data_IF_543820845364
#
_entry.id   IF_543820845364
#
_cell.length_a   1.000
_cell.length_b   1.000
_cell.length_c   1.000
_cell.angle_alpha   90.00
_cell.angle_beta   90.00
_cell.angle_gamma   90.00
#
_symmetry.space_group_name_H-M   'P 1'
#
loop_
_entity.id
_entity.type
_entity.pdbx_description
1 polymer ?
#
# COMPACT_ATOMS: atom_id res chain seq x y z
N UNK A 1 -7.32 -5.66 -7.70
CA UNK A 1 -7.42 -4.75 -6.82
C UNK A 1 -8.36 -4.74 -5.82
N UNK A 2 -7.93 -5.57 -4.54
CA UNK A 2 -9.21 -5.67 -3.53
C UNK A 2 -9.55 -4.73 -2.30
N UNK A 3 -8.86 -3.99 -2.19
CA UNK A 3 -9.33 -2.77 -1.32
C UNK A 3 -7.78 -1.73 -1.28
N UNK A 4 -8.28 -0.62 -1.33
CA UNK A 4 -7.34 0.99 -0.85
C UNK A 4 -7.50 1.20 0.51
N UNK A 5 -6.72 1.20 1.12
CA UNK A 5 -6.88 2.20 3.05
C UNK A 5 -6.37 2.99 2.91
N UNK A 6 -6.34 4.85 3.47
CA UNK A 6 -5.70 5.52 4.08
C UNK A 6 -5.15 5.09 4.99
N UNK A 7 -3.86 5.05 5.39
CA UNK A 7 -2.92 5.26 6.58
C UNK A 7 -2.45 6.66 6.40
N UNK A 8 -1.35 6.49 7.71
CA UNK A 8 -0.71 7.59 8.72
C UNK A 8 -1.94 8.98 8.68
N UNK A 9 -1.15 10.12 8.29
CA UNK A 9 -1.69 11.54 9.15
C UNK A 9 -2.90 11.62 8.18
N UNK A 10 -3.18 11.29 6.95
CA UNK A 10 -3.86 11.16 5.94
C UNK A 10 -5.49 10.32 6.74
N UNK A 11 -4.74 9.11 7.49
CA UNK A 11 -5.81 8.53 8.13
C UNK A 11 -6.74 8.97 9.78
N UNK A 12 -5.48 9.38 9.97
CA UNK A 12 -5.88 9.86 11.59
C UNK A 12 -6.16 11.26 11.46
N UNK A 13 -6.17 12.13 10.66
CA UNK A 13 -7.12 13.42 10.81
C UNK A 13 -6.02 14.64 11.11
N UNK A 14 -4.40 14.32 11.44
CA UNK A 14 -3.27 14.63 11.36
C UNK A 14 -2.66 15.46 10.06
N UNK A 15 -3.35 15.73 9.04
CA UNK A 15 -2.71 15.22 7.38
C UNK A 15 -2.49 17.33 7.13
N UNK A 16 -1.42 17.59 7.23
CA UNK A 16 -0.88 18.77 6.88
C UNK A 16 -0.72 19.15 5.15
N UNK A 17 -0.63 19.69 4.72
CA UNK A 17 -0.57 20.08 3.19
C UNK A 17 0.54 19.76 2.66
N UNK A 18 1.87 19.83 3.55
CA UNK A 18 3.13 19.43 3.36
C UNK A 18 3.56 17.73 3.16
N UNK A 19 2.54 16.71 3.77
CA UNK A 19 2.63 15.86 3.91
C UNK A 19 2.97 14.38 2.90
N UNK A 20 2.69 13.05 2.85
CA UNK A 20 2.85 12.55 1.94
C UNK A 20 1.62 11.75 2.28
N UNK A 21 0.19 11.51 1.36
CA UNK A 21 -0.61 10.50 1.96
C UNK A 21 -0.21 8.51 1.47
N UNK A 22 -0.23 8.45 2.97
CA UNK A 22 -0.02 7.00 2.86
C UNK A 22 -1.37 5.99 2.45
N UNK A 23 -1.01 4.85 1.82
CA UNK A 23 -1.51 4.13 1.45
C UNK A 23 -1.55 1.96 1.79
N UNK A 24 -2.48 1.74 2.52
CA UNK A 24 -2.78 0.21 2.96
C UNK A 24 -3.03 -0.26 1.41
N UNK A 25 -2.59 -1.17 0.77
CA UNK A 25 -2.84 -1.79 -0.63
C UNK A 25 -3.38 -3.21 -0.03
N UNK A 26 -4.23 -3.71 -0.74
CA UNK A 26 -4.80 -5.19 -0.57
C UNK A 26 -5.32 -5.78 -2.06
N UNK A 27 -4.23 -6.41 -2.26
CA UNK A 27 -4.14 -7.07 -3.72
C UNK A 27 -4.21 -8.36 -3.59
N UNK A 28 -5.02 -9.09 -4.97
CA UNK A 28 -4.92 -10.17 -5.46
C UNK A 28 -3.37 -11.01 -5.39
N UNK A 29 -3.16 -12.68 -4.77
CA UNK A 29 -1.84 -13.15 -5.15
C UNK A 29 -1.73 -12.83 -6.48
N UNK A 30 -0.22 -12.67 -7.07
CA UNK A 30 0.63 -12.48 -8.12
C UNK A 30 0.20 -11.13 -8.66
N UNK A 31 0.09 -9.69 -8.12
CA UNK A 31 -0.14 -8.93 -8.41
C UNK A 31 0.32 -7.72 -8.06
N UNK A 32 1.15 -8.31 -6.53
CA UNK A 32 2.20 -7.28 -5.96
C UNK A 32 2.89 -6.29 -6.57
N UNK A 33 3.93 -6.92 -7.35
CA UNK A 33 4.70 -6.30 -7.31
C UNK A 33 4.30 -5.20 -9.14
N UNK A 34 3.41 -5.57 -9.35
CA UNK A 34 2.70 -4.97 -10.73
C UNK A 34 1.79 -3.63 -9.56
N UNK A 35 0.93 -4.20 -9.13
CA UNK A 35 0.50 -3.07 -8.67
C UNK A 35 1.35 -1.82 -8.16
N UNK A 36 2.62 -2.42 -7.14
CA UNK A 36 3.84 -1.25 -6.63
C UNK A 36 4.40 -0.39 -7.38
N UNK A 37 4.47 -1.13 -8.76
CA UNK A 37 5.04 -0.57 -9.64
C UNK A 37 4.49 0.62 -10.17
N UNK A 38 2.82 0.39 -10.49
CA UNK A 38 1.61 1.43 -10.98
C UNK A 38 1.94 2.34 -9.76
N UNK A 39 1.71 2.18 -8.86
CA UNK A 39 1.21 2.89 -7.41
C UNK A 39 2.72 4.15 -7.65
N UNK A 40 4.47 3.55 -7.85
CA UNK A 40 4.66 4.27 -7.87
C UNK A 40 4.86 5.62 -8.72
N UNK A 41 4.28 4.23 -10.24
CA UNK A 41 4.30 5.32 -11.43
C UNK A 41 3.45 6.75 -11.51
N UNK A 42 2.39 6.41 -10.06
CA UNK A 42 0.96 7.27 -10.50
C UNK A 42 1.60 8.47 -9.41
N UNK A 43 2.43 7.99 -8.07
CA UNK A 43 3.19 9.00 -7.13
C UNK A 43 3.92 9.72 -8.15
N UNK A 44 5.05 9.12 -8.95
CA UNK A 44 5.76 9.95 -9.85
C UNK A 44 5.33 11.12 -10.50
N UNK A 45 4.22 10.34 -11.70
CA UNK A 45 3.33 11.28 -12.22
C UNK A 45 2.59 12.85 -11.79
N UNK A 46 2.21 12.52 -10.19
CA UNK A 46 1.71 13.38 -9.61
C UNK A 46 2.82 14.28 -8.80
N UNK A 47 3.76 14.23 -8.94
CA UNK A 47 4.75 14.92 -8.29
C UNK A 47 5.34 15.76 -9.67
N UNK A 48 5.44 15.27 -10.66
CA UNK A 48 5.35 16.17 -12.12
C UNK A 48 5.06 17.11 -11.60
N UNK A 49 3.35 16.56 -11.45
CA UNK A 49 2.37 17.59 -11.91
C UNK A 49 2.25 19.03 -11.47
N UNK A 50 3.04 18.85 -9.84
CA UNK A 50 2.79 19.23 -9.11
C UNK A 50 4.75 20.00 -8.93
N UNK A 51 5.08 19.65 -9.65
CA UNK A 51 6.46 20.42 -9.59
C UNK A 51 7.25 21.63 -9.64
N UNK A 52 6.00 22.29 -10.26
CA UNK A 52 5.93 23.66 -11.07
C UNK A 52 6.19 24.67 -9.55
N UNK A 53 6.36 24.24 -8.42
CA UNK A 53 6.09 25.14 -7.46
C UNK A 53 7.74 25.03 -6.94
N UNK A 54 8.49 23.93 -7.00
CA UNK A 54 9.76 23.44 -5.46
C UNK A 54 10.43 22.55 -5.74
N UNK A 55 10.27 21.80 -7.16
CA UNK A 55 10.87 20.45 -7.42
C UNK A 55 9.94 19.09 -7.27
N UNK A 56 10.72 18.10 -7.03
CA UNK A 56 9.63 16.91 -7.04
C UNK A 56 9.33 16.19 -5.45
N UNK A 57 8.21 17.02 -5.42
CA UNK A 57 8.04 16.27 -3.83
C UNK A 57 7.13 15.15 -3.87
N UNK A 58 7.35 14.25 -3.12
CA UNK A 58 7.09 12.97 -3.00
C UNK A 58 5.73 13.04 -1.81
N UNK A 59 4.42 13.09 -3.07
CA UNK A 59 3.44 13.02 -2.34
C UNK A 59 2.06 11.61 -2.38
N UNK A 60 2.72 10.41 -2.36
CA UNK A 60 2.05 9.57 -1.94
C UNK A 60 3.23 8.29 -1.99
N UNK A 61 2.45 7.73 -0.68
CA UNK A 61 3.46 6.03 -0.21
C UNK A 61 2.05 4.99 -0.12
N UNK A 62 3.38 3.84 -0.33
CA UNK A 62 2.95 2.97 -0.32
C UNK A 62 2.97 2.76 1.00
N UNK A 63 2.55 2.22 2.06
CA UNK A 63 2.39 2.45 3.66
C UNK A 63 3.11 0.33 3.82
N UNK A 64 2.18 -0.74 2.95
CA UNK A 64 2.17 -2.11 3.33
C UNK A 64 1.09 -1.78 1.99
N UNK A 65 1.70 -3.59 1.49
CA UNK A 65 1.20 -4.11 0.40
C UNK A 65 0.72 -5.56 0.94
N UNK A 66 -1.03 -5.75 1.16
CA UNK A 66 -0.53 -7.39 1.16
C UNK A 66 -1.37 -7.96 0.28
N UNK A 67 -0.77 -9.44 -0.10
CA UNK A 67 -1.63 -10.66 -1.03
C UNK A 67 -2.61 -10.99 -0.18
N UNK A 68 -3.46 -11.75 -1.23
CA UNK A 68 -4.87 -12.65 -0.20
C UNK A 68 -3.92 -13.65 0.82
N UNK A 69 -3.16 -14.52 0.23
CA UNK A 69 -2.49 -15.08 1.02
C UNK A 69 -1.65 -14.69 2.33
N UNK A 70 -1.12 -13.70 2.47
CA UNK A 70 -0.24 -12.90 3.40
C UNK A 70 -1.58 -12.25 4.28
N UNK A 71 -2.82 -11.89 4.41
CA UNK A 71 -3.69 -11.74 5.04
C UNK A 71 -4.92 -12.61 5.38
N UNK A 72 -4.79 -13.52 5.17
CA UNK A 72 -6.25 -14.66 5.00
C UNK A 72 -5.55 -15.68 5.50
N UNK A 73 -5.15 -16.27 6.75
CA UNK A 73 -4.86 -15.16 7.85
C UNK A 73 -3.40 -14.30 7.49
N UNK A 74 -3.30 -13.38 8.51
CA UNK A 74 -1.93 -12.70 8.36
C UNK A 74 -1.29 -13.65 9.24
N UNK A 75 0.03 -13.49 8.46
CA UNK A 75 1.40 -14.31 8.76
C UNK A 75 1.49 -13.73 10.58
N UNK A 76 1.46 -12.41 10.53
CA UNK A 76 2.11 -11.32 11.94
C UNK A 76 0.72 -11.33 12.40
N UNK A 77 0.74 -11.73 13.76
CA UNK A 77 -0.24 -11.63 14.47
C UNK A 77 -0.25 -10.42 16.72
N UNK A 78 0.01 -9.43 16.16
CA UNK A 78 0.37 -8.43 17.00
C UNK A 78 -0.55 -7.22 17.17
N UNK A 79 -0.34 -6.31 18.58
CA UNK A 79 -1.00 -5.09 18.40
C UNK A 79 -1.13 -3.88 17.48
N UNK A 80 0.43 -4.18 17.47
CA UNK A 80 0.84 -2.71 15.86
C UNK A 80 0.06 -3.35 14.59
N UNK A 81 -0.07 -4.59 14.33
CA UNK A 81 -1.00 -4.78 13.13
C UNK A 81 -2.15 -4.30 13.20
N UNK A 82 -2.77 -4.99 14.33
CA UNK A 82 -4.27 -4.54 14.65
C UNK A 82 -3.94 -3.19 14.69
N UNK A 83 -3.73 -2.19 15.78
CA UNK A 83 -3.47 -1.14 15.21
C UNK A 83 -3.64 -0.34 13.98
N UNK A 84 -2.98 -0.72 13.37
CA UNK A 84 -2.48 -0.51 11.62
C UNK A 84 -3.93 -0.56 11.11
N UNK A 85 -4.78 -1.98 11.36
CA UNK A 85 -6.25 -2.20 10.42
C UNK A 85 -6.88 -1.17 11.22
N UNK A 86 -7.14 -1.00 12.52
CA UNK A 86 -7.96 0.09 13.18
C UNK A 86 -7.70 1.18 12.57
N UNK A 87 -6.50 1.78 12.16
CA UNK A 87 -6.35 3.58 11.76
C UNK A 87 -6.40 3.53 10.15
N UNK A 88 -6.72 1.91 9.89
CA UNK A 88 -6.93 2.53 8.18
C UNK A 88 -8.33 2.40 7.54
N UNK A 89 -8.44 3.95 6.79
CA UNK A 89 -9.72 4.12 5.95
C UNK A 89 -9.96 3.42 4.65
N UNK A 90 -10.52 2.21 4.73
CA UNK A 90 -11.21 2.01 2.95
C UNK A 90 -11.36 3.33 2.49
N UNK A 91 -10.88 3.72 1.32
CA UNK A 91 -11.67 4.15 0.37
C UNK A 91 -11.91 3.69 -0.83
N UNK A 92 -11.84 2.44 -1.23
CA UNK A 92 -12.45 1.68 -2.12
C UNK A 92 -12.16 0.00 -1.38
N UNK A 93 -13.02 -0.83 -1.76
CA UNK A 93 -13.23 -2.31 -1.27
C UNK A 93 -13.57 -2.24 0.07
N UNK A 94 -14.43 -1.58 0.84
CA UNK A 94 -14.76 -1.88 1.97
C UNK A 94 -15.28 -3.17 2.34
N UNK A 95 -15.78 -3.77 1.56
CA UNK A 95 -16.10 -5.31 1.83
C UNK A 95 -15.02 -6.24 1.91
N UNK A 96 -14.37 -5.94 0.88
CA UNK A 96 -13.27 -6.57 1.22
C UNK A 96 -12.11 -6.38 2.45
N UNK A 97 -11.59 -5.18 2.46
CA UNK A 97 -11.60 -5.03 4.03
C UNK A 97 -11.90 -5.21 5.12
N UNK A 98 -13.64 -5.34 5.44
CA UNK A 98 -14.71 -6.19 6.45
C UNK A 98 -14.09 -7.82 6.16
N UNK A 99 -13.81 -8.46 4.92
CA UNK A 99 -13.54 -9.32 4.66
C UNK A 99 -12.38 -10.22 5.84
N UNK A 100 -11.41 -9.21 5.42
CA UNK A 100 -9.77 -9.37 6.29
C UNK A 100 -10.07 -9.19 8.13
N UNK A 101 -10.86 -8.47 8.46
CA UNK A 101 -11.17 -8.42 9.98
C UNK A 101 -11.95 -9.38 10.11
N UNK A 102 -12.99 -9.92 9.40
CA UNK A 102 -13.64 -11.33 9.92
C UNK A 102 -12.75 -12.38 9.64
N UNK A 103 -11.76 -12.56 8.74
CA UNK A 103 -10.63 -13.73 8.64
C UNK A 103 -9.68 -13.71 9.77
N UNK A 104 -9.36 -12.51 10.49
CA UNK A 104 -8.46 -12.24 11.34
C UNK A 104 -9.20 -12.13 12.59
N UNK A 105 -9.90 -12.71 13.60
CA UNK A 105 -10.91 -12.12 15.03
C UNK A 105 -9.92 -12.39 15.74
N UNK A 106 -8.88 -12.39 15.52
CA UNK A 106 -7.51 -11.98 16.91
C UNK A 106 -6.91 -10.51 17.44
N UNK A 107 -7.51 -9.77 15.91
CA UNK A 107 -7.71 -8.39 16.18
C UNK A 107 -8.55 -7.89 17.02
N UNK A 108 -10.15 -7.74 17.08
CA UNK A 108 -10.95 -7.47 17.99
C UNK A 108 -10.67 -8.12 19.50
N UNK A 109 -9.63 -8.83 19.79
CA UNK A 109 -8.71 -9.23 21.32
C UNK A 109 -8.16 -7.63 21.76
N UNK A 110 -7.91 -6.75 20.73
CA UNK A 110 -6.80 -5.89 20.71
C UNK A 110 -7.84 -4.46 20.63
N UNK A 111 -8.81 -4.50 19.70
CA UNK A 111 -9.43 -3.33 19.30
C UNK A 111 -11.10 -3.98 18.82
N UNK A 112 -11.88 -4.42 19.62
CA UNK A 112 -13.04 -4.77 19.65
C UNK A 112 -13.78 -3.62 18.55
N UNK A 113 -13.71 -2.30 18.59
CA UNK A 113 -14.12 -1.08 17.71
C UNK A 113 -14.21 -1.39 16.36
N UNK A 114 -13.18 -2.37 15.63
CA UNK A 114 -13.32 -2.84 14.02
C UNK A 114 -14.17 -4.06 13.57
N UNK A 115 -15.18 -4.26 14.77
CA UNK A 115 -16.31 -4.90 13.96
C UNK A 115 -17.73 -4.03 13.98
N UNK A 116 -17.36 -2.96 14.63
CA UNK A 116 -18.36 -1.98 15.05
C UNK A 116 -18.30 -1.30 14.09
N UNK A 117 -17.48 -0.59 13.19
CA UNK A 117 -16.68 0.50 12.20
C UNK A 117 -17.18 0.15 10.70
N UNK A 118 -18.13 1.16 10.55
CA UNK A 118 -19.04 1.24 9.26
C UNK A 118 -17.98 2.00 8.48
N UNK A 119 -17.60 1.18 6.73
CA UNK A 119 -16.75 2.00 5.81
C UNK A 119 -17.69 2.02 4.65
N UNK A 120 -17.68 3.37 4.29
CA UNK A 120 -18.34 3.70 2.52
C UNK A 120 -17.33 3.89 1.92
N UNK A 121 -17.44 3.16 0.94
CA UNK A 121 -16.84 2.94 -0.21
C UNK A 121 -17.38 4.58 -0.92
N UNK A 122 -15.83 5.22 -1.06
CA UNK A 122 -16.44 6.29 -2.68
C UNK A 122 -16.91 5.65 -3.84
N UNK A 123 -17.97 6.18 -4.48
CA UNK A 123 -18.17 5.63 -6.05
C UNK A 123 -17.49 5.38 -6.76
N UNK A 124 -16.93 4.17 -7.69
CA UNK A 124 -15.75 4.41 -8.19
C UNK A 124 -15.61 5.00 -9.07
N UNK A 125 -14.85 6.31 -9.86
CA UNK A 125 -14.65 6.65 -11.20
C UNK A 125 -14.67 5.81 -11.98
N UNK A 126 -14.94 6.33 -13.43
CA UNK A 126 -15.22 5.33 -14.57
C UNK A 126 -13.50 5.36 -15.02
N UNK A 127 -13.86 4.11 -15.58
CA UNK A 127 -12.09 3.30 -15.56
C UNK A 127 -11.69 4.33 -17.15
N UNK A 128 -10.55 4.94 -16.76
CA UNK A 128 -10.09 5.86 -18.26
C UNK A 128 -9.45 4.38 -18.63
N UNK A 129 -9.12 4.93 -20.15
CA UNK A 129 -8.11 4.08 -21.27
C UNK A 129 -7.17 2.87 -20.67
N UNK A 130 -5.98 3.79 -19.63
CA UNK A 130 -5.36 3.04 -19.08
C UNK A 130 -5.66 1.83 -18.41
N UNK A 131 -6.92 2.45 -16.77
CA UNK A 131 -7.39 1.29 -16.18
C UNK A 131 -7.94 0.37 -17.16
N UNK A 132 -8.63 0.32 -18.41
CA UNK A 132 -8.94 -0.90 -18.58
C UNK A 132 -7.98 -1.58 -18.90
N UNK A 133 -6.73 -1.04 -19.70
CA UNK A 133 -5.79 -2.04 -19.88
C UNK A 133 -5.06 -2.89 -19.02
N UNK A 134 -4.57 -2.33 -17.76
CA UNK A 134 -4.71 -2.71 -16.72
C UNK A 134 -5.75 -3.74 -15.76
N UNK A 135 -7.09 -3.55 -15.77
CA UNK A 135 -8.15 -4.76 -15.44
C UNK A 135 -8.17 -5.72 -16.31
N UNK A 136 -7.75 -5.37 -17.81
CA UNK A 136 -7.59 -6.87 -18.36
C UNK A 136 -6.66 -7.55 -17.91
N UNK A 137 -5.30 -6.82 -17.96
CA UNK A 137 -3.99 -7.68 -17.59
C UNK A 137 -4.27 -8.67 -16.38
N UNK A 138 -4.91 -7.72 -15.00
CA UNK A 138 -5.47 -8.51 -13.85
C UNK A 138 -6.33 -9.47 -13.82
N UNK A 139 -7.17 -9.77 -15.06
CA UNK A 139 -7.76 -10.96 -15.43
C UNK A 139 -7.00 -12.09 -15.89
N UNK A 140 -5.62 -11.88 -16.99
CA UNK A 140 -5.42 -12.92 -17.44
C UNK A 140 -4.28 -13.92 -16.59
N UNK A 141 -4.48 -14.76 -15.61
CA UNK A 141 -3.31 -14.98 -14.76
C UNK A 141 -1.63 -14.97 -15.44
N UNK A 142 -1.03 -15.45 -16.31
CA UNK A 142 -0.30 -15.63 -17.17
C UNK A 142 0.61 -14.06 -17.73
N UNK A 143 -0.73 -13.56 -18.41
CA UNK A 143 0.27 -12.04 -18.31
C UNK A 143 0.41 -11.28 -17.13
N UNK A 144 -0.09 -11.37 -15.85
CA UNK A 144 0.06 -11.23 -14.76
C UNK A 144 1.17 -11.05 -13.80
N UNK A 145 1.55 -12.86 -14.15
CA UNK A 145 2.80 -13.23 -13.51
C UNK A 145 3.76 -12.69 -14.76
N UNK A 146 3.82 -12.71 -15.53
CA UNK A 146 5.17 -11.78 -16.55
C UNK A 146 5.07 -10.37 -16.12
N UNK A 147 4.01 -9.34 -16.04
CA UNK A 147 4.13 -7.84 -15.95
C UNK A 147 4.67 -7.93 -14.11
N UNK A 148 4.15 -8.81 -13.75
CA UNK A 148 4.17 -8.48 -11.87
C UNK A 148 5.93 -8.97 -11.82
N UNK A 149 6.27 -9.83 -12.68
CA UNK A 149 8.05 -10.10 -12.38
C UNK A 149 9.08 -9.14 -13.28
N UNK A 150 8.28 -8.63 -14.16
CA UNK A 150 9.03 -6.88 -14.80
C UNK A 150 8.54 -6.00 -13.85
N UNK A 151 7.24 -5.71 -13.05
CA UNK A 151 6.99 -5.07 -12.06
C UNK A 151 8.31 -4.68 -10.91
N UNK A 152 8.40 -6.70 -10.40
CA UNK A 152 9.76 -6.43 -9.65
C UNK A 152 10.70 -5.99 -10.02
N UNK A 153 11.27 -6.32 -10.54
CA UNK A 153 12.65 -5.51 -11.48
C UNK A 153 12.53 -4.35 -11.41
N UNK A 154 11.82 -3.79 -11.80
CA UNK A 154 11.46 -2.08 -11.97
C UNK A 154 11.30 -1.80 -10.27
N UNK A 155 10.99 -2.28 -9.61
CA UNK A 155 11.06 -1.57 -8.56
C UNK A 155 12.32 -1.83 -7.61
N UNK A 156 12.18 -2.52 -7.80
CA UNK A 156 13.60 -2.83 -6.97
C UNK A 156 14.49 -2.29 -7.62
N UNK A 157 14.94 -2.04 -8.65
CA UNK A 157 15.50 -0.74 -9.01
C UNK A 157 15.34 0.67 -8.35
N UNK A 158 14.35 0.87 -8.35
CA UNK A 158 14.03 2.28 -8.37
C UNK A 158 14.45 1.72 -6.18
N UNK A 159 13.99 1.13 -6.08
CA UNK A 159 13.96 1.02 -4.27
C UNK A 159 15.50 1.11 -3.84
N UNK A 160 15.92 0.49 -4.81
CA UNK A 160 17.78 0.54 -4.74
C UNK A 160 18.63 1.88 -4.89
N UNK A 161 18.28 2.66 -5.99
CA UNK A 161 18.56 3.94 -6.11
C UNK A 161 18.09 5.04 -5.20
N UNK A 162 16.87 4.70 -4.65
CA UNK A 162 16.35 5.44 -3.52
C UNK A 162 17.39 5.11 -2.17
N UNK A 163 17.45 3.70 -1.98
CA UNK A 163 18.52 3.46 -0.81
C UNK A 163 20.12 4.29 -1.31
N UNK A 164 20.78 4.16 -2.29
CA UNK A 164 21.74 4.73 -3.11
C UNK A 164 22.20 6.23 -2.63
N UNK A 165 20.57 6.82 -3.07
CA UNK A 165 20.72 7.86 -2.63
C UNK A 165 20.82 8.44 -1.34
N UNK A 166 20.24 7.94 -0.48
CA UNK A 166 19.89 8.20 0.97
C UNK A 166 21.23 7.67 1.88
N UNK A 167 22.24 6.79 1.00
CA UNK A 167 23.05 6.00 2.14
C UNK A 167 23.99 6.65 3.01
N UNK A 168 24.16 8.22 2.84
CA UNK A 168 24.92 9.00 3.60
C UNK A 168 24.11 9.75 4.84
N UNK A 169 23.07 9.08 4.74
CA UNK A 169 21.92 10.07 5.78
C UNK A 169 21.73 9.04 6.94
N UNK A 170 22.41 9.16 7.52
CA UNK A 170 22.27 8.33 9.23
C UNK A 170 21.43 7.75 9.66
N UNK A 171 20.07 9.19 9.74
CA UNK A 171 18.86 9.27 10.23
C UNK A 171 18.24 8.21 9.11
N UNK A 172 18.01 8.21 8.12
CA UNK A 172 17.23 7.95 6.88
C UNK A 172 17.26 6.40 6.84
N UNK A 173 18.75 5.65 7.45
CA UNK A 173 19.19 4.53 7.26
C UNK A 173 18.64 3.86 8.22
N UNK A 174 18.47 4.50 9.72
CA UNK A 174 18.09 4.49 11.12
C UNK A 174 16.68 4.29 11.00
N UNK A 175 15.61 5.10 10.28
CA UNK A 175 14.80 5.13 10.23
C UNK A 175 14.33 3.65 9.23
N UNK A 176 14.87 3.62 7.91
CA UNK A 176 14.70 2.13 7.33
C UNK A 176 14.93 0.81 7.51
N UNK A 177 16.03 0.63 8.86
CA UNK A 177 16.16 -0.37 9.69
C UNK A 177 14.62 -0.80 10.67
N UNK A 178 14.49 0.59 11.39
CA UNK A 178 13.18 0.37 12.41
C UNK A 178 12.29 -0.49 11.32
N UNK A 179 11.97 0.04 10.32
CA UNK A 179 10.90 0.37 9.60
C UNK A 179 10.76 -1.81 8.82
N UNK A 180 11.66 -1.75 8.54
CA UNK A 180 12.46 -3.13 8.28
C UNK A 180 11.62 -4.10 9.11
N UNK A 181 12.01 -3.70 10.47
CA UNK A 181 11.81 -4.57 11.57
C UNK A 181 10.44 -4.92 11.80
N UNK A 182 9.82 -3.37 11.87
CA UNK A 182 8.45 -3.32 12.71
C UNK A 182 7.15 -3.50 11.48
N UNK A 183 7.41 -3.70 10.28
CA UNK A 183 6.95 -4.30 8.94
C UNK A 183 7.38 -5.79 8.48
N UNK A 184 7.72 -6.19 9.03
CA UNK A 184 7.97 -7.33 8.64
C UNK A 184 7.16 -8.59 9.12
N UNK A 185 6.15 -9.16 8.49
CA UNK A 185 7.19 -10.04 6.72
C UNK A 185 6.74 -8.99 5.76
N UNK A 186 5.89 -7.55 5.55
CA UNK A 186 5.33 -7.20 5.18
C UNK A 186 5.96 -6.10 3.99
N UNK A 187 7.06 -5.72 3.95
CA UNK A 187 7.89 -4.73 3.01
C UNK A 187 7.99 -5.35 2.09
N UNK A 188 7.96 -4.45 1.28
CA UNK A 188 7.52 -4.98 -0.12
C UNK A 188 8.74 -5.75 -1.20
N UNK A 189 10.13 -6.07 -0.18
CA UNK A 189 11.04 -6.71 -0.77
C UNK A 189 11.34 -8.03 0.29
N UNK A 190 10.47 -8.09 1.57
CA UNK A 190 10.99 -8.89 2.43
C UNK A 190 10.29 -10.41 2.18
N UNK A 191 9.74 -11.08 0.77
CA UNK A 191 9.64 -12.11 0.41
C UNK A 191 10.50 -13.11 -0.13
#
# INVERSE_FOLDING_TARGET
MDCIALSGSAASGGFEATDDVDFNLFVQDGAKYFTYSLALLLGLKASLRHSHTGGLRKITCINVLWTRRERSPFSRRDEDLAFELLRSRPIYGSSHFREVITSNPWTLRFFPQLEWTEFVDRAPPSLSGVGRIVGWIGRHPTLLAIVDRLGRGFSHAAYSFAHWMKRNDPQAMERLAFLRRVKFPYEVFQD
#
